data_IF_082374840562
#
_entry.id   IF_082374840562
#
_cell.length_a   1.000
_cell.length_b   1.000
_cell.length_c   1.000
_cell.angle_alpha   90.00
_cell.angle_beta   90.00
_cell.angle_gamma   90.00
#
_symmetry.space_group_name_H-M   'P 1'
#
loop_
_entity.id
_entity.type
_entity.pdbx_description
1 polymer ?
#
# COMPACT_ATOMS: atom_id res chain seq x y z
N UNK A 1 26.92 12.84 7.46
CA UNK A 1 26.85 11.71 7.68
C UNK A 1 25.93 11.33 8.62
N UNK A 2 24.66 11.42 8.43
CA UNK A 2 23.82 11.32 9.36
C UNK A 2 23.55 9.65 9.37
N UNK A 3 23.93 8.61 10.52
CA UNK A 3 24.08 7.51 11.16
C UNK A 3 22.35 7.40 11.08
N UNK A 4 21.74 6.22 9.98
CA UNK A 4 21.07 6.01 9.90
C UNK A 4 20.82 4.71 11.35
N UNK A 5 20.16 5.45 12.20
CA UNK A 5 20.04 4.17 12.94
C UNK A 5 18.61 3.61 12.93
N UNK A 6 18.31 2.09 12.79
CA UNK A 6 16.84 1.86 13.00
C UNK A 6 16.65 1.88 13.70
N UNK A 7 15.00 1.94 13.82
CA UNK A 7 14.17 2.65 15.21
C UNK A 7 14.46 1.30 16.07
N UNK A 8 15.25 1.74 17.33
CA UNK A 8 15.59 0.57 18.40
C UNK A 8 13.34 0.06 18.65
N UNK A 9 13.60 -0.81 18.70
CA UNK A 9 12.42 -1.45 19.28
C UNK A 9 12.01 -0.76 20.28
N UNK A 10 11.35 -0.02 20.79
CA UNK A 10 10.96 1.21 21.72
C UNK A 10 9.51 0.44 21.67
N UNK A 11 9.31 0.03 22.88
CA UNK A 11 8.47 -0.65 23.33
C UNK A 11 7.50 0.44 23.58
N UNK A 12 6.45 1.03 23.10
CA UNK A 12 5.39 1.70 23.56
C UNK A 12 4.90 1.01 25.16
N UNK A 13 4.38 1.75 25.95
CA UNK A 13 3.82 0.84 27.15
C UNK A 13 2.13 -0.02 26.19
N UNK A 14 2.22 -0.52 25.11
CA UNK A 14 0.93 -1.27 24.63
C UNK A 14 1.35 -2.75 24.37
N UNK A 15 -0.31 -3.29 24.78
CA UNK A 15 -0.24 -4.20 24.66
C UNK A 15 -0.08 -5.22 23.54
N UNK A 16 0.02 -4.78 22.56
CA UNK A 16 -0.12 -5.31 21.24
C UNK A 16 0.99 -4.70 20.07
N UNK A 17 1.83 -5.84 19.07
CA UNK A 17 2.73 -5.40 18.09
C UNK A 17 2.03 -4.97 16.69
N UNK A 18 2.51 -4.39 16.10
CA UNK A 18 2.06 -4.24 14.75
C UNK A 18 1.46 -5.45 13.78
N UNK A 19 2.38 -6.30 13.90
CA UNK A 19 2.42 -7.52 13.35
C UNK A 19 1.14 -8.55 13.96
N UNK A 20 0.63 -7.92 15.42
CA UNK A 20 -0.74 -8.92 16.31
C UNK A 20 -1.81 -8.19 15.45
N UNK A 21 -1.87 -7.06 15.09
CA UNK A 21 -3.17 -6.19 14.43
C UNK A 21 -3.35 -6.72 13.31
N UNK A 22 -2.04 -6.83 12.45
CA UNK A 22 -2.26 -7.34 10.93
C UNK A 22 -2.80 -8.62 10.77
N UNK A 23 -2.18 -9.43 11.57
CA UNK A 23 -2.66 -10.82 11.37
C UNK A 23 -4.34 -10.63 11.98
N UNK A 24 -4.63 -10.14 12.78
CA UNK A 24 -6.06 -10.11 13.25
C UNK A 24 -7.06 -9.43 11.98
N UNK A 25 -6.25 -8.73 11.41
CA UNK A 25 -7.22 -7.88 10.37
C UNK A 25 -7.12 -9.11 9.09
N UNK A 26 -6.22 -9.93 9.25
CA UNK A 26 -5.73 -10.95 8.29
C UNK A 26 -7.12 -11.96 8.13
N UNK A 27 -7.36 -12.20 9.52
CA UNK A 27 -8.35 -13.53 10.30
C UNK A 27 -9.97 -12.76 10.20
N UNK A 28 -10.14 -11.32 10.21
CA UNK A 28 -11.02 -11.11 10.01
C UNK A 28 -11.76 -10.98 8.38
N UNK A 29 -10.45 -10.42 7.69
CA UNK A 29 -11.19 -10.76 6.38
C UNK A 29 -10.95 -12.20 5.67
N UNK A 30 -10.42 -13.08 6.66
CA UNK A 30 -10.85 -14.19 5.36
C UNK A 30 -10.53 -14.97 6.74
N UNK A 31 -11.72 -16.46 6.23
CA UNK A 31 -12.10 -17.44 7.14
C UNK A 31 -10.62 -18.50 6.67
N UNK A 32 -10.29 -18.69 8.22
CA UNK A 32 -8.38 -19.16 7.76
C UNK A 32 -8.72 -20.55 8.62
N UNK A 33 -8.14 -21.43 8.31
CA UNK A 33 -8.26 -22.70 8.86
C UNK A 33 -7.39 -23.13 10.29
N UNK A 34 -7.76 -23.10 10.91
CA UNK A 34 -7.47 -23.98 12.23
C UNK A 34 -6.29 -24.65 12.22
N UNK A 35 -6.31 -25.50 11.60
CA UNK A 35 -5.84 -26.79 11.59
C UNK A 35 -4.53 -26.26 10.67
N UNK A 36 -4.28 -25.13 9.32
CA UNK A 36 -3.40 -24.93 8.36
C UNK A 36 -3.56 -23.87 8.72
N UNK A 37 -2.89 -23.11 9.64
CA UNK A 37 -3.54 -21.24 9.59
C UNK A 37 -2.70 -20.41 8.25
N UNK A 38 -1.95 -21.21 7.40
CA UNK A 38 -1.40 -20.02 6.23
C UNK A 38 -2.81 -20.49 5.34
N UNK A 39 -3.53 -21.39 5.36
CA UNK A 39 -4.96 -21.59 4.33
C UNK A 39 -5.98 -20.75 4.57
N UNK A 40 -6.94 -20.60 3.60
CA UNK A 40 -8.06 -19.99 3.93
C UNK A 40 -8.98 -20.68 3.04
N UNK A 41 -10.54 -20.38 3.39
CA UNK A 41 -11.31 -21.39 2.60
C UNK A 41 -11.34 -20.99 1.26
N UNK A 42 -10.60 -19.68 0.49
CA UNK A 42 -11.29 -19.10 -0.88
C UNK A 42 -10.02 -19.77 -1.11
N UNK A 43 -8.93 -20.60 -0.73
CA UNK A 43 -7.52 -20.97 -1.39
C UNK A 43 -6.12 -20.19 -1.56
N UNK A 44 -6.68 -18.87 -0.85
CA UNK A 44 -5.63 -17.79 -0.47
C UNK A 44 -4.97 -18.28 0.57
N UNK A 45 -3.38 -18.06 0.24
CA UNK A 45 -2.27 -17.95 1.71
C UNK A 45 -2.29 -17.04 2.23
N UNK A 46 -1.76 -16.77 3.40
CA UNK A 46 -1.48 -16.04 4.07
C UNK A 46 0.37 -15.86 3.93
N UNK A 47 0.77 -16.43 3.53
CA UNK A 47 2.15 -16.72 3.49
C UNK A 47 2.69 -15.43 2.83
N UNK A 48 2.68 -15.02 2.02
CA UNK A 48 3.16 -14.02 1.03
C UNK A 48 2.55 -12.43 2.09
N UNK A 49 1.27 -12.47 2.67
CA UNK A 49 1.07 -11.30 3.51
C UNK A 49 2.01 -11.04 4.69
N UNK A 50 2.43 -12.36 5.03
CA UNK A 50 2.70 -12.69 6.49
C UNK A 50 4.17 -12.13 6.33
N UNK A 51 5.53 -12.66 4.79
CA UNK A 51 6.40 -12.40 4.77
C UNK A 51 6.91 -11.47 4.40
N UNK A 52 6.21 -10.23 3.50
CA UNK A 52 5.81 -8.84 3.05
C UNK A 52 6.33 -7.82 4.47
N UNK A 53 5.90 -8.92 5.51
CA UNK A 53 5.52 -7.74 7.01
C UNK A 53 6.67 -8.27 7.95
N UNK A 54 7.54 -9.31 7.47
CA UNK A 54 8.37 -10.00 8.47
C UNK A 54 7.34 -10.68 9.58
N UNK A 55 6.30 -11.30 9.42
CA UNK A 55 5.56 -11.31 10.72
C UNK A 55 5.91 -13.05 10.68
N UNK A 56 5.66 -13.76 11.95
CA UNK A 56 6.17 -15.20 12.32
C UNK A 56 4.38 -15.23 12.64
N UNK A 57 3.71 -15.70 11.31
CA UNK A 57 2.61 -15.84 11.62
C UNK A 57 1.94 -16.79 12.95
N UNK A 58 2.19 -18.23 12.81
CA UNK A 58 1.55 -19.08 14.29
C UNK A 58 2.16 -19.10 15.04
N UNK A 59 3.10 -17.97 15.49
CA UNK A 59 4.01 -17.17 16.82
C UNK A 59 2.51 -16.19 17.78
N UNK A 60 2.51 -15.34 16.48
CA UNK A 60 0.88 -14.66 16.93
C UNK A 60 0.10 -14.73 16.67
N UNK A 61 0.02 -16.17 15.89
CA UNK A 61 -1.77 -16.85 16.32
C UNK A 61 -1.93 -17.26 17.47
N UNK A 62 -0.87 -18.20 18.32
CA UNK A 62 -0.73 -18.66 19.17
C UNK A 62 -0.83 -17.42 20.45
N UNK A 63 -0.34 -16.20 20.32
CA UNK A 63 -0.58 -14.99 20.81
C UNK A 63 -1.85 -14.29 21.14
N UNK A 64 -2.49 -14.43 19.74
CA UNK A 64 -3.70 -13.85 19.60
C UNK A 64 -5.04 -14.63 20.56
N UNK A 65 -4.46 -15.98 20.64
CA UNK A 65 -5.46 -17.42 21.32
C UNK A 65 -5.28 -16.95 23.04
N UNK A 66 -4.39 -17.01 22.93
CA UNK A 66 -4.11 -17.14 24.90
C UNK A 66 -4.49 -15.59 24.76
N UNK A 67 -4.24 -14.55 24.39
CA UNK A 67 -4.90 -13.41 24.99
C UNK A 67 -6.52 -13.18 24.40
N UNK A 68 -7.14 -14.05 24.42
CA UNK A 68 -8.77 -14.27 24.09
C UNK A 68 -9.12 -13.38 22.69
N UNK A 69 -7.74 -13.25 21.75
CA UNK A 69 -8.49 -12.21 20.77
C UNK A 69 -8.72 -13.07 19.53
N UNK A 70 -8.73 -14.42 19.68
CA UNK A 70 -9.40 -15.37 18.31
C UNK A 70 -9.72 -16.48 19.01
N UNK A 71 -10.38 -17.30 18.43
CA UNK A 71 -11.22 -18.01 19.16
C UNK A 71 -11.38 -19.35 17.77
N UNK A 72 -11.80 -20.53 17.82
CA UNK A 72 -12.41 -21.49 17.05
C UNK A 72 -13.55 -20.96 16.77
N UNK A 73 -14.13 -21.45 15.78
CA UNK A 73 -15.38 -21.27 15.09
C UNK A 73 -16.42 -22.39 16.24
N UNK A 74 -17.40 -22.00 16.46
CA UNK A 74 -18.60 -22.66 17.21
C UNK A 74 -19.68 -23.91 15.57
N UNK A 75 -19.68 -24.55 15.77
CA UNK A 75 -20.25 -25.61 14.43
C UNK A 75 -20.64 -24.68 13.50
N UNK A 76 -22.34 -24.05 14.25
CA UNK A 76 -23.33 -23.49 13.30
C UNK A 76 -22.72 -22.09 12.41
N UNK A 77 -21.14 -21.77 13.18
CA UNK A 77 -20.33 -20.27 12.53
C UNK A 77 -20.27 -20.77 11.32
N UNK A 78 -19.95 -21.59 10.93
CA UNK A 78 -18.85 -22.23 9.67
C UNK A 78 -19.56 -22.29 8.46
N UNK A 79 -21.03 -22.52 8.49
CA UNK A 79 -21.99 -22.80 7.41
C UNK A 79 -21.77 -21.91 6.33
N UNK A 80 -21.34 -20.64 6.67
CA UNK A 80 -21.73 -19.54 5.53
C UNK A 80 -20.03 -20.20 4.19
N UNK A 81 -18.71 -20.57 5.08
CA UNK A 81 -18.24 -21.01 4.71
C UNK A 81 -17.97 -22.11 3.51
N UNK A 82 -19.11 -23.34 4.13
CA UNK A 82 -19.15 -24.33 3.37
C UNK A 82 -19.91 -24.94 1.97
N UNK A 83 -19.38 -25.54 1.20
CA UNK A 83 -20.17 -25.78 -0.15
C UNK A 83 -21.42 -26.39 0.07
N UNK A 84 -22.25 -26.06 -0.75
CA UNK A 84 -23.64 -26.71 -0.98
C UNK A 84 -23.98 -28.46 -1.32
N UNK A 85 -22.57 -28.56 -1.62
CA UNK A 85 -22.39 -30.37 -1.03
C UNK A 85 -22.65 -30.80 0.05
N UNK A 86 -21.33 -30.13 1.23
CA UNK A 86 -21.43 -30.04 2.47
C UNK A 86 -22.54 -30.27 2.79
N UNK A 87 -23.30 -29.16 2.84
CA UNK A 87 -24.51 -28.78 3.60
C UNK A 87 -25.54 -29.37 3.38
N UNK A 88 -25.63 -29.89 2.44
CA UNK A 88 -26.81 -31.07 1.71
C UNK A 88 -26.29 -32.58 2.44
N UNK A 89 -25.11 -32.97 2.43
CA UNK A 89 -24.43 -33.63 3.51
C UNK A 89 -24.83 -33.89 5.14
N UNK A 90 -25.35 -32.80 5.48
CA UNK A 90 -25.89 -32.38 6.86
C UNK A 90 -27.02 -32.95 6.76
N UNK A 91 -27.58 -31.97 5.98
CA UNK A 91 -29.30 -32.25 6.14
C UNK A 91 -29.56 -33.88 5.56
N UNK A 92 -28.90 -34.22 4.67
CA UNK A 92 -29.22 -36.06 4.54
C UNK A 92 -29.25 -36.30 5.92
N UNK A 93 -28.29 -36.36 6.86
CA UNK A 93 -27.62 -37.04 7.85
C UNK A 93 -29.02 -37.30 9.33
N UNK A 94 -29.32 -35.83 8.69
CA UNK A 94 -30.75 -35.71 9.35
C UNK A 94 -32.49 -35.51 8.85
N UNK A 95 -32.53 -36.06 7.38
CA UNK A 95 -33.37 -36.76 6.85
C UNK A 95 -33.99 -35.38 6.68
N UNK A 96 -33.63 -34.53 5.88
CA UNK A 96 -34.06 -33.18 6.24
C UNK A 96 -34.14 -32.61 4.26
N UNK A 97 -35.03 -32.22 3.60
CA UNK A 97 -34.24 -31.95 2.17
C UNK A 97 -33.63 -30.92 1.49
N UNK A 98 -33.23 -31.59 0.52
CA UNK A 98 -32.12 -31.24 0.13
C UNK A 98 -32.14 -30.22 -1.13
N UNK A 99 -32.89 -29.82 -1.40
CA UNK A 99 -33.36 -28.58 -2.57
C UNK A 99 -32.99 -27.25 -1.94
N UNK A 100 -33.12 -26.46 -2.73
CA UNK A 100 -32.92 -24.87 -2.98
C UNK A 100 -31.21 -24.31 -3.01
N UNK A 101 -31.41 -22.73 -2.80
CA UNK A 101 -30.23 -22.09 -2.82
C UNK A 101 -30.00 -22.13 -1.22
N UNK A 102 -28.45 -22.02 -1.68
CA UNK A 102 -27.41 -21.97 -0.69
C UNK A 102 -27.36 -21.30 0.73
N UNK A 103 -28.23 -19.84 0.75
CA UNK A 103 -28.77 -19.60 1.89
C UNK A 103 -29.93 -20.14 2.86
N UNK A 104 -30.80 -21.20 1.73
CA UNK A 104 -31.99 -21.47 2.30
C UNK A 104 -31.80 -23.17 2.53
N UNK A 105 -30.51 -23.62 2.22
CA UNK A 105 -30.13 -24.55 3.01
C UNK A 105 -29.13 -24.62 4.56
N UNK A 106 -28.44 -23.78 4.59
CA UNK A 106 -28.00 -22.48 5.40
C UNK A 106 -28.77 -22.78 6.33
N UNK A 107 -29.73 -22.04 6.32
CA UNK A 107 -31.24 -21.45 7.46
C UNK A 107 -32.00 -22.92 7.76
N UNK A 108 -31.71 -24.00 6.65
CA UNK A 108 -32.63 -25.18 7.57
C UNK A 108 -31.49 -25.65 8.28
N UNK A 109 -30.59 -25.38 7.59
CA UNK A 109 -29.28 -26.44 8.61
C UNK A 109 -28.93 -25.93 10.13
N UNK A 110 -29.20 -24.67 10.03
CA UNK A 110 -29.22 -23.55 11.58
C UNK A 110 -30.43 -23.98 12.03
N UNK A 111 -31.60 -24.36 11.88
CA UNK A 111 -32.84 -24.55 12.86
C UNK A 111 -33.20 -25.93 12.66
N UNK A 112 -32.33 -26.91 12.23
CA UNK A 112 -32.99 -28.45 12.29
C UNK A 112 -31.57 -29.55 12.66
N UNK A 113 -30.41 -28.84 13.04
CA UNK A 113 -29.46 -29.26 13.40
C UNK A 113 -28.80 -28.79 14.73
N UNK A 114 -28.44 -29.98 15.86
CA UNK A 114 -27.52 -29.54 16.63
C UNK A 114 -25.94 -29.62 16.26
N UNK A 115 -25.00 -29.22 17.54
CA UNK A 115 -23.50 -29.06 17.12
C UNK A 115 -23.33 -30.19 16.53
N UNK A 116 -23.67 -31.03 17.22
CA UNK A 116 -23.22 -32.70 17.27
C UNK A 116 -23.42 -33.18 15.64
N UNK A 117 -24.32 -32.60 14.97
CA UNK A 117 -24.71 -33.18 14.13
C UNK A 117 -23.74 -32.66 12.70
N UNK A 118 -23.54 -31.61 13.34
CA UNK A 118 -22.68 -30.88 12.19
C UNK A 118 -20.96 -31.43 12.27
N UNK A 119 -20.64 -31.31 13.59
CA UNK A 119 -19.21 -32.18 13.50
C UNK A 119 -19.23 -33.65 13.35
N UNK A 120 -20.53 -34.22 13.20
CA UNK A 120 -20.64 -35.74 12.40
C UNK A 120 -19.97 -35.63 10.99
N UNK A 121 -20.27 -34.79 10.32
CA UNK A 121 -19.97 -34.22 8.63
C UNK A 121 -18.82 -33.62 8.22
N UNK A 122 -18.79 -32.45 9.30
CA UNK A 122 -17.84 -31.28 9.15
C UNK A 122 -16.62 -30.92 9.83
N UNK A 123 -15.49 -31.43 9.93
CA UNK A 123 -14.08 -31.44 10.21
C UNK A 123 -13.56 -30.42 10.39
N UNK A 124 -14.14 -29.55 9.72
CA UNK A 124 -13.23 -28.31 9.20
C UNK A 124 -13.83 -26.97 10.39
N UNK A 125 -12.74 -26.52 10.75
CA UNK A 125 -12.56 -24.77 11.31
C UNK A 125 -11.64 -24.39 11.11
N UNK A 126 -12.42 -23.17 11.69
CA UNK A 126 -11.66 -21.49 11.28
C UNK A 126 -11.72 -21.17 12.24
N UNK A 127 -10.63 -19.67 12.29
CA UNK A 127 -10.47 -18.52 13.27
C UNK A 127 -11.64 -17.59 13.29
N UNK A 128 -12.11 -17.61 14.43
CA UNK A 128 -13.31 -16.38 14.53
C UNK A 128 -12.55 -15.25 15.24
N UNK A 129 -12.49 -13.74 15.30
CA UNK A 129 -12.71 -12.91 16.28
C UNK A 129 -13.39 -12.76 17.14
N UNK A 130 -12.90 -12.43 18.74
CA UNK A 130 -13.94 -12.45 19.61
C UNK A 130 -14.49 -11.40 19.64
N UNK A 131 -15.10 -10.76 21.32
CA UNK A 131 -15.71 -9.47 20.76
C UNK A 131 -14.62 -8.61 21.39
N UNK A 132 -13.61 -9.06 22.18
CA UNK A 132 -12.41 -7.90 22.49
C UNK A 132 -11.49 -8.04 21.52
N UNK A 133 -10.96 -9.16 20.60
CA UNK A 133 -10.78 -9.23 19.20
C UNK A 133 -10.97 -7.90 18.27
N UNK A 134 -12.14 -7.64 18.22
CA UNK A 134 -12.96 -7.01 17.33
C UNK A 134 -13.11 -5.51 18.06
N UNK A 135 -13.04 -5.50 18.95
CA UNK A 135 -12.50 -4.04 19.77
C UNK A 135 -10.99 -3.41 19.73
N UNK A 136 -9.85 -4.55 19.54
CA UNK A 136 -8.60 -4.29 19.53
C UNK A 136 -9.04 -4.02 18.01
N UNK A 137 -9.04 -4.97 17.06
CA UNK A 137 -9.27 -4.44 15.64
C UNK A 137 -9.69 -2.83 15.26
N UNK A 138 -10.77 -2.51 16.07
CA UNK A 138 -11.42 -1.14 15.63
C UNK A 138 -10.92 0.27 16.35
N UNK A 139 -10.10 -0.47 17.64
CA UNK A 139 -9.18 0.53 18.19
C UNK A 139 -8.08 0.80 17.27
N UNK A 140 -7.05 -0.03 16.61
CA UNK A 140 -6.19 0.00 15.74
C UNK A 140 -6.32 -0.23 14.49
N UNK A 141 -7.80 0.07 13.75
CA UNK A 141 -7.78 0.22 12.76
C UNK A 141 -7.26 1.61 11.80
N UNK A 142 -6.47 2.24 12.16
CA UNK A 142 -5.63 2.90 11.53
C UNK A 142 -4.15 3.08 11.30
N UNK A 143 -3.41 1.55 11.68
CA UNK A 143 -2.70 0.61 11.27
C UNK A 143 -2.72 -0.02 10.58
N UNK A 144 -3.97 -0.37 10.21
CA UNK A 144 -4.51 -1.61 9.52
C UNK A 144 -4.53 -0.28 8.08
N UNK A 145 -5.31 0.65 7.95
CA UNK A 145 -5.14 1.70 7.20
C UNK A 145 -4.08 1.98 6.30
N UNK A 146 -3.15 1.93 6.98
CA UNK A 146 -1.56 2.63 6.47
C UNK A 146 -0.91 1.82 6.14
N UNK A 147 -1.11 0.69 6.42
CA UNK A 147 -0.14 -0.77 6.19
C UNK A 147 -1.08 -0.50 4.58
N UNK A 148 -2.40 -0.98 4.19
CA UNK A 148 -2.83 -1.32 2.60
C UNK A 148 -2.14 -0.34 1.97
N UNK A 149 -2.08 0.79 2.44
CA UNK A 149 -2.07 2.08 1.77
C UNK A 149 -0.62 3.12 1.13
N UNK A 150 0.60 3.01 2.42
CA UNK A 150 1.51 3.77 2.51
C UNK A 150 2.55 3.67 1.38
N UNK A 151 2.63 2.26 0.59
CA UNK A 151 3.42 1.88 -0.95
C UNK A 151 2.44 3.11 -1.60
N UNK A 152 1.54 3.18 -2.06
CA UNK A 152 0.35 3.63 -2.75
C UNK A 152 0.93 5.49 -2.59
N UNK A 153 0.21 5.86 -1.48
CA UNK A 153 1.02 7.36 -0.23
C UNK A 153 2.28 7.93 -0.83
N UNK A 154 3.20 7.15 -0.29
CA UNK A 154 4.65 7.58 -0.62
C UNK A 154 5.31 6.87 -1.33
N UNK A 155 4.75 5.97 -2.23
CA UNK A 155 5.63 4.94 -3.51
C UNK A 155 7.03 4.58 -2.35
N UNK A 156 8.17 4.14 -2.92
CA UNK A 156 8.86 3.71 -2.50
C UNK A 156 10.09 4.57 -1.77
N UNK A 157 9.79 5.95 -1.89
CA UNK A 157 10.74 6.77 -1.11
C UNK A 157 10.38 6.96 0.14
N UNK A 158 11.66 6.20 1.07
CA UNK A 158 11.59 5.66 2.40
C UNK A 158 12.02 7.38 3.28
N UNK A 159 12.82 7.89 2.67
CA UNK A 159 12.70 9.19 3.49
C UNK A 159 11.42 10.06 3.74
N UNK A 160 10.21 9.70 3.23
CA UNK A 160 8.94 10.48 3.65
C UNK A 160 8.17 9.34 4.41
N UNK A 161 8.39 8.20 4.63
CA UNK A 161 7.91 7.71 5.83
C UNK A 161 8.11 7.67 7.27
N UNK A 162 7.83 9.19 7.45
CA UNK A 162 7.09 9.64 8.56
C UNK A 162 5.95 9.20 9.71
N UNK A 163 5.43 8.65 8.91
CA UNK A 163 3.54 7.55 9.02
C UNK A 163 3.72 6.64 8.68
N UNK A 164 4.02 5.56 9.53
CA UNK A 164 3.90 4.44 9.45
C UNK A 164 2.85 3.56 10.39
N UNK A 165 3.48 1.93 10.28
CA UNK A 165 1.96 1.37 11.10
C UNK A 165 2.92 1.47 12.62
N UNK A 166 3.76 2.04 12.96
CA UNK A 166 4.84 2.17 14.32
C UNK A 166 3.87 3.41 14.95
N UNK A 167 4.25 4.50 14.07
CA UNK A 167 3.18 5.69 14.29
C UNK A 167 2.34 5.58 14.90
N UNK A 168 1.08 4.76 14.22
CA UNK A 168 -0.17 5.25 14.30
C UNK A 168 -0.62 4.13 15.65
N UNK A 169 0.22 2.77 15.65
CA UNK A 169 0.35 2.09 16.83
C UNK A 169 0.63 3.18 18.13
N UNK A 170 1.07 4.05 18.38
CA UNK A 170 1.72 5.01 19.32
C UNK A 170 0.49 5.81 19.31
N UNK A 171 -0.10 6.61 18.28
CA UNK A 171 -1.17 7.43 18.03
C UNK A 171 -2.63 6.88 17.13
N UNK A 172 -3.05 5.83 17.78
CA UNK A 172 -3.96 4.73 17.39
C UNK A 172 -5.32 5.43 17.34
N UNK A 173 -5.58 6.58 18.35
CA UNK A 173 -6.55 8.17 18.06
C UNK A 173 -6.86 9.19 16.83
N UNK A 174 -5.74 8.92 16.36
CA UNK A 174 -5.32 9.85 15.49
C UNK A 174 -5.96 9.50 13.89
N UNK A 175 -6.61 10.43 13.18
CA UNK A 175 -7.17 10.16 11.71
C UNK A 175 -6.16 10.33 10.79
N UNK A 176 -5.50 8.65 10.18
CA UNK A 176 -4.06 8.98 9.34
C UNK A 176 -4.13 10.06 8.08
N UNK A 177 -5.11 9.92 7.33
CA UNK A 177 -5.38 11.06 6.60
C UNK A 177 -5.61 12.70 6.65
N UNK A 178 -6.20 13.33 7.50
CA UNK A 178 -5.83 14.45 8.85
C UNK A 178 -4.69 14.67 8.66
N UNK A 179 -3.79 13.93 9.43
CA UNK A 179 -2.44 14.19 9.80
C UNK A 179 -1.22 14.18 8.86
N UNK A 180 -1.80 13.27 7.94
CA UNK A 180 -0.41 13.15 6.47
C UNK A 180 -1.04 13.87 5.59
N UNK A 181 -2.27 14.66 5.56
CA UNK A 181 -2.69 15.89 4.48
C UNK A 181 -2.02 16.88 5.60
N UNK A 182 -2.26 17.01 6.65
CA UNK A 182 -2.04 18.64 7.11
C UNK A 182 -0.39 18.72 7.49
N UNK A 183 0.32 17.80 7.51
CA UNK A 183 2.07 17.55 7.26
C UNK A 183 2.38 17.88 5.56
N UNK A 184 2.05 17.95 4.95
CA UNK A 184 2.31 17.64 3.27
C UNK A 184 1.54 18.59 2.65
N UNK A 185 0.52 19.09 3.05
CA UNK A 185 -0.62 20.42 2.14
C UNK A 185 0.46 21.48 1.47
N UNK A 186 1.43 21.61 2.34
CA UNK A 186 2.43 22.91 1.72
C UNK A 186 3.51 22.41 0.92
N UNK A 187 3.71 21.16 0.92
CA UNK A 187 5.38 20.91 0.70
C UNK A 187 5.11 19.75 -0.53
N UNK A 188 4.45 18.84 -0.54
CA UNK A 188 3.86 17.44 -1.19
C UNK A 188 2.60 17.23 -2.17
N UNK A 189 2.09 17.52 -2.67
CA UNK A 189 1.22 17.56 -3.23
C UNK A 189 0.47 16.24 -3.90
N UNK A 190 1.50 15.93 -4.23
CA UNK A 190 1.22 14.85 -4.72
C UNK A 190 0.81 13.64 -4.08
N UNK A 191 1.14 13.70 -2.16
CA UNK A 191 1.33 13.25 -1.45
C UNK A 191 -0.28 12.61 -1.17
N UNK A 192 -0.75 14.69 -0.99
CA UNK A 192 -2.17 15.20 -0.61
C UNK A 192 -3.39 14.87 -1.81
N UNK A 193 -2.68 14.67 -3.02
CA UNK A 193 -3.39 13.84 -3.95
C UNK A 193 -4.06 12.37 -3.85
N UNK A 194 -2.78 11.58 -3.30
CA UNK A 194 -3.31 10.20 -3.42
C UNK A 194 -4.36 9.87 -1.81
N UNK A 195 -3.67 10.42 -1.01
CA UNK A 195 -4.73 10.41 0.43
C UNK A 195 -6.21 10.76 0.36
N UNK A 196 -6.08 12.63 -0.88
CA UNK A 196 -8.06 12.03 -1.00
C UNK A 196 -8.70 11.31 -2.29
N UNK A 197 -8.13 10.30 -3.12
CA UNK A 197 -8.02 9.53 -3.62
C UNK A 197 -8.20 8.02 -2.70
N UNK A 198 -7.82 7.92 -1.84
CA UNK A 198 -8.30 6.79 -0.75
C UNK A 198 -9.31 6.92 -0.30
N UNK A 199 -9.32 8.24 0.19
CA UNK A 199 -10.53 8.45 0.41
C UNK A 199 -11.65 9.16 0.03
N UNK A 200 -11.55 8.80 -1.46
CA UNK A 200 -12.73 8.52 -2.60
C UNK A 200 -13.46 10.35 -2.68
N UNK A 201 -12.08 11.41 -2.53
CA UNK A 201 -12.43 12.66 -2.05
C UNK A 201 -11.80 13.43 -4.11
N UNK A 202 -12.44 12.75 -4.78
CA UNK A 202 -12.05 12.86 -6.27
C UNK A 202 -11.78 14.20 -6.67
N UNK A 203 -12.42 15.41 -5.47
CA UNK A 203 -12.40 16.76 -6.47
C UNK A 203 -10.96 16.94 -5.66
N UNK A 204 -10.68 17.09 -4.36
CA UNK A 204 -9.74 17.63 -3.93
C UNK A 204 -8.18 16.39 -4.10
N UNK A 205 -8.29 15.18 -4.72
CA UNK A 205 -7.43 14.37 -5.60
C UNK A 205 -7.06 15.21 -6.97
N UNK A 206 -8.30 15.43 -7.49
CA UNK A 206 -8.11 15.95 -8.89
C UNK A 206 -7.52 17.40 -8.38
N UNK A 207 -7.34 18.44 -7.12
CA UNK A 207 -7.04 19.22 -7.17
C UNK A 207 -5.25 19.61 -6.84
N UNK A 208 -5.14 19.06 -5.75
CA UNK A 208 -3.98 18.54 -5.29
C UNK A 208 -2.93 17.77 -6.72
N UNK A 209 -3.91 17.13 -7.67
CA UNK A 209 -3.12 16.34 -8.69
C UNK A 209 -2.51 17.53 -9.43
N UNK A 210 -3.07 18.43 -10.02
CA UNK A 210 -3.08 19.64 -11.28
C UNK A 210 -1.95 20.72 -10.16
N UNK A 211 -2.11 20.96 -8.76
CA UNK A 211 -0.84 21.45 -8.11
C UNK A 211 0.80 20.63 -8.02
N UNK A 212 0.75 19.26 -8.13
CA UNK A 212 1.67 18.47 -8.05
C UNK A 212 2.63 18.61 -9.42
N UNK A 213 1.19 18.10 -10.58
CA UNK A 213 1.79 18.76 -11.90
C UNK A 213 2.65 20.04 -12.44
N UNK A 214 1.83 21.14 -11.11
CA UNK A 214 2.66 22.50 -11.00
C UNK A 214 4.12 22.66 -10.78
N UNK A 215 4.10 21.90 -9.40
CA UNK A 215 5.43 21.61 -8.79
C UNK A 215 6.67 20.97 -9.58
N UNK A 216 6.17 19.72 -10.42
CA UNK A 216 7.15 19.39 -11.38
C UNK A 216 7.56 20.13 -12.49
N UNK A 217 6.58 21.13 -12.93
CA UNK A 217 7.17 21.54 -14.51
C UNK A 217 7.69 22.88 -13.24
N UNK A 218 7.34 23.40 -12.43
CA UNK A 218 8.24 24.47 -11.81
C UNK A 218 9.56 23.53 -11.66
N UNK A 219 10.04 22.76 -10.97
CA UNK A 219 11.06 21.90 -10.76
C UNK A 219 11.89 21.63 -12.12
N UNK A 220 11.61 21.46 -13.62
CA UNK A 220 11.83 21.11 -14.66
C UNK A 220 12.50 22.64 -15.07
N UNK A 221 11.59 24.20 -14.71
CA UNK A 221 11.90 24.87 -15.38
C UNK A 221 13.19 25.16 -14.32
N UNK A 222 13.50 24.96 -12.68
CA UNK A 222 14.64 25.37 -12.01
C UNK A 222 15.85 24.68 -12.51
N UNK A 223 15.58 23.48 -12.97
CA UNK A 223 16.17 22.48 -13.29
C UNK A 223 17.45 22.63 -14.73
N UNK A 224 16.44 23.56 -15.63
CA UNK A 224 16.78 23.80 -17.35
C UNK A 224 17.55 25.38 -16.74
N UNK A 225 17.11 26.12 -15.50
CA UNK A 225 17.91 27.55 -15.28
C UNK A 225 19.29 26.94 -15.03
N UNK A 226 19.37 25.91 -14.57
CA UNK A 226 20.58 25.58 -13.83
C UNK A 226 21.87 25.11 -14.39
N UNK A 227 21.07 24.23 -15.18
CA UNK A 227 22.19 23.31 -16.24
C UNK A 227 21.83 23.08 -18.15
N UNK A 228 20.61 23.59 -18.57
CA UNK A 228 20.07 23.37 -20.13
C UNK A 228 18.99 22.05 -19.62
N UNK A 229 19.42 21.29 -18.65
CA UNK A 229 18.33 19.78 -18.83
C UNK A 229 17.19 19.84 -18.51
N UNK A 230 16.47 19.16 -18.88
CA UNK A 230 14.91 18.93 -18.29
C UNK A 230 14.52 17.47 -19.03
N UNK A 231 13.25 17.15 -18.13
CA UNK A 231 12.16 15.99 -17.90
C UNK A 231 10.93 16.56 -17.98
N UNK A 232 10.37 17.27 -19.24
CA UNK A 232 8.92 17.50 -18.77
C UNK A 232 8.04 16.32 -19.00
N UNK A 233 8.63 14.85 -20.15
CA UNK A 233 8.07 13.87 -20.11
C UNK A 233 7.60 13.23 -18.90
N UNK A 234 8.15 13.21 -18.21
CA UNK A 234 8.29 12.45 -16.61
C UNK A 234 7.34 13.63 -15.74
N UNK A 235 6.83 14.86 -15.91
CA UNK A 235 5.52 15.24 -15.04
C UNK A 235 4.75 14.69 -15.61
N UNK A 236 4.64 14.51 -16.88
CA UNK A 236 2.99 13.95 -17.59
C UNK A 236 2.87 12.03 -16.94
N UNK A 237 4.07 11.26 -16.66
CA UNK A 237 3.98 9.81 -16.35
C UNK A 237 3.42 10.34 -15.16
N UNK A 238 3.61 11.40 -14.09
CA UNK A 238 3.36 11.13 -12.38
C UNK A 238 1.83 11.73 -12.87
N UNK A 239 1.45 12.48 -13.78
CA UNK A 239 -0.04 12.78 -14.06
C UNK A 239 -0.99 11.15 -14.43
N UNK A 240 -0.32 10.42 -15.02
CA UNK A 240 -1.00 9.08 -15.57
C UNK A 240 -0.83 7.67 -14.74
N UNK A 241 0.57 7.87 -13.54
CA UNK A 241 0.19 7.36 -12.32
C UNK A 241 -0.54 7.45 -11.40
N UNK A 242 -0.48 8.43 -11.32
CA UNK A 242 -2.01 9.25 -9.89
C UNK A 242 -3.23 9.31 -10.91
N UNK A 243 -3.16 8.39 -12.51
CA UNK A 243 -4.54 8.44 -12.71
C UNK A 243 -5.30 10.11 -12.55
N UNK A 244 -4.85 11.60 -12.62
CA UNK A 244 -5.65 12.44 -12.83
C UNK A 244 -6.52 13.22 -13.98
N UNK A 245 -5.74 12.14 -15.30
CA UNK A 245 -6.75 11.96 -16.19
C UNK A 245 -7.71 11.49 -16.02
N UNK A 246 -8.11 10.08 -15.43
CA UNK A 246 -9.30 9.38 -15.26
C UNK A 246 -10.08 10.21 -14.31
N UNK A 247 -9.62 10.75 -13.02
CA UNK A 247 -10.57 11.31 -12.12
C UNK A 247 -11.16 13.03 -12.49
N UNK A 248 -10.31 13.12 -14.11
CA UNK A 248 -11.19 14.66 -14.84
C UNK A 248 -12.21 14.03 -15.59
N UNK A 249 -11.88 12.80 -16.19
CA UNK A 249 -12.88 12.37 -17.37
C UNK A 249 -14.09 11.95 -16.28
N UNK A 250 -14.21 11.40 -15.14
CA UNK A 250 -15.13 10.96 -14.06
C UNK A 250 -15.96 12.02 -13.52
N UNK A 251 -15.03 13.34 -13.55
CA UNK A 251 -15.89 14.48 -12.20
C UNK A 251 -16.67 15.50 -13.77
N UNK A 252 -17.94 16.28 -13.17
CA UNK A 252 -18.36 17.29 -13.85
C UNK A 252 -17.84 18.48 -13.46
N UNK A 253 -16.96 18.83 -13.75
CA UNK A 253 -15.64 19.65 -13.44
C UNK A 253 -16.76 21.05 -14.78
N UNK A 254 -17.16 22.13 -14.13
CA UNK A 254 -16.65 23.13 -14.92
C UNK A 254 -15.99 23.95 -15.49
N UNK A 255 -16.15 24.67 -16.53
CA UNK A 255 -14.87 25.18 -17.31
C UNK A 255 -14.04 26.43 -16.39
N UNK A 256 -15.14 26.93 -15.68
CA UNK A 256 -14.50 27.91 -14.91
C UNK A 256 -14.26 28.37 -13.46
N UNK A 257 -14.08 26.28 -13.14
CA UNK A 257 -14.09 25.93 -12.02
C UNK A 257 -12.28 25.46 -12.29
N UNK A 258 -12.25 24.73 -13.11
CA UNK A 258 -11.06 24.26 -13.71
C UNK A 258 -9.93 25.17 -14.36
N UNK A 259 -10.47 26.19 -14.65
CA UNK A 259 -9.69 27.54 -14.90
C UNK A 259 -9.35 28.28 -13.38
N UNK A 260 -9.99 27.92 -12.89
CA UNK A 260 -9.49 28.45 -11.24
C UNK A 260 -8.75 28.00 -10.29
N UNK A 261 -9.02 26.23 -10.95
CA UNK A 261 -8.04 25.38 -10.31
C UNK A 261 -6.52 25.32 -10.81
N UNK A 262 -6.55 25.61 -12.18
CA UNK A 262 -5.40 25.95 -13.16
C UNK A 262 -4.73 27.01 -12.47
N UNK A 263 -5.09 28.80 -12.14
CA UNK A 263 -4.71 29.74 -11.46
C UNK A 263 -4.33 29.68 -10.48
N UNK A 264 -4.82 28.44 -9.28
CA UNK A 264 -4.07 28.83 -8.31
C UNK A 264 -3.27 27.84 -7.89
N UNK A 265 -3.24 26.91 -8.85
CA UNK A 265 -2.23 25.82 -8.47
C UNK A 265 -0.59 26.66 -9.09
N UNK A 266 -0.81 27.07 -10.82
CA UNK A 266 0.40 28.52 -11.12
C UNK A 266 0.51 29.13 -9.95
N UNK A 267 -0.12 30.08 -9.82
CA UNK A 267 0.31 31.03 -8.54
C UNK A 267 0.79 30.06 -7.32
N UNK A 268 0.56 28.97 -6.83
CA UNK A 268 1.07 28.32 -5.79
C UNK A 268 2.79 27.86 -5.97
N UNK A 269 2.41 27.68 -7.25
CA UNK A 269 3.99 26.95 -7.48
C UNK A 269 4.97 26.95 -8.49
N UNK A 270 4.23 28.16 -9.53
CA UNK A 270 5.61 28.57 -10.62
C UNK A 270 6.15 29.74 -9.74
N UNK A 271 7.45 30.02 -9.43
CA UNK A 271 8.06 30.67 -8.90
C UNK A 271 8.84 32.04 -9.86
N UNK A 272 8.68 32.02 -11.04
CA UNK A 272 9.50 32.58 -12.20
C UNK A 272 8.26 32.80 -13.21
N UNK A 273 7.12 34.07 -13.25
CA UNK A 273 6.40 33.96 -14.15
C UNK A 273 7.12 34.50 -15.56
N UNK A 274 8.59 35.07 -15.62
CA UNK A 274 8.92 35.31 -16.90
C UNK A 274 9.56 34.00 -17.62
N UNK A 275 9.44 33.02 -17.04
CA UNK A 275 9.80 31.78 -17.71
C UNK A 275 8.67 30.82 -18.10
N UNK A 276 7.34 30.80 -18.06
CA UNK A 276 6.44 30.71 -18.14
C UNK A 276 4.95 31.62 -18.12
N UNK A 277 4.20 31.69 -18.74
CA UNK A 277 3.33 32.70 -18.35
C UNK A 277 2.13 31.48 -17.82
N UNK A 278 0.58 32.39 -17.65
CA UNK A 278 -0.27 31.66 -16.72
C UNK A 278 -0.86 31.15 -18.18
N UNK A 279 -1.38 31.59 -19.34
CA UNK A 279 -1.35 31.17 -20.84
C UNK A 279 -1.41 30.03 -21.28
N UNK A 280 0.22 29.57 -21.82
CA UNK A 280 1.15 29.03 -21.54
C UNK A 280 1.17 27.75 -20.95
N UNK A 281 1.08 28.32 -19.57
CA UNK A 281 0.91 27.06 -18.59
C UNK A 281 -0.54 25.91 -18.22
N UNK A 282 -1.73 26.92 -18.80
CA UNK A 282 -3.06 26.31 -18.61
C UNK A 282 -2.93 25.54 -19.72
N UNK A 283 -2.74 26.31 -21.09
CA UNK A 283 -2.18 24.98 -22.25
C UNK A 283 -1.70 23.79 -22.14
N UNK A 284 -0.87 23.65 -21.48
CA UNK A 284 -0.13 23.09 -21.27
C UNK A 284 -0.74 21.27 -20.08
N UNK A 285 -1.51 22.60 -19.34
CA UNK A 285 -2.45 21.34 -18.29
C UNK A 285 -3.37 20.80 -19.13
N UNK A 286 -3.95 21.57 -19.92
CA UNK A 286 -5.44 21.49 -21.26
C UNK A 286 -4.92 20.37 -22.18
N UNK A 287 -3.59 20.31 -22.39
CA UNK A 287 -3.54 19.05 -23.25
C UNK A 287 -2.72 17.85 -22.54
N UNK A 288 -2.37 18.32 -21.16
CA UNK A 288 -2.01 16.60 -20.12
C UNK A 288 -3.42 16.00 -19.95
N UNK A 289 -4.39 16.75 -19.51
CA UNK A 289 -5.60 16.24 -19.40
C UNK A 289 -6.62 16.00 -20.82
N UNK A 290 -6.12 16.31 -21.59
CA UNK A 290 -7.26 15.78 -22.92
C UNK A 290 -6.30 14.81 -23.47
N UNK A 291 -4.83 14.03 -23.02
CA UNK A 291 -3.94 13.36 -23.43
C UNK A 291 -3.53 13.70 -25.32
N UNK A 292 -3.21 15.42 -25.19
CA UNK A 292 -2.70 15.92 -26.16
C UNK A 292 -1.31 15.84 -26.45
N UNK A 293 -0.72 14.82 -26.18
CA UNK A 293 0.87 14.39 -26.34
C UNK A 293 1.69 15.10 -27.26
N UNK A 294 1.67 14.94 -28.50
CA UNK A 294 2.23 16.20 -29.47
C UNK A 294 2.51 17.15 -28.80
N UNK A 295 0.95 17.86 -28.42
CA UNK A 295 1.07 19.16 -28.16
C UNK A 295 1.82 19.81 -26.60
N UNK A 296 1.55 18.62 -25.79
CA UNK A 296 2.21 18.89 -24.06
C UNK A 296 3.78 19.11 -25.00
N UNK A 297 4.18 17.90 -25.48
CA UNK A 297 5.58 17.83 -25.70
C UNK A 297 6.06 18.72 -26.28
N UNK A 298 5.29 19.88 -27.50
CA UNK A 298 5.65 21.19 -28.17
C UNK A 298 6.13 22.04 -26.90
N UNK A 299 4.80 22.52 -26.51
CA UNK A 299 4.57 23.33 -25.96
C UNK A 299 5.63 23.57 -24.48
N UNK A 300 6.14 22.47 -23.61
CA UNK A 300 6.97 21.79 -22.82
C UNK A 300 8.43 21.80 -23.56
N UNK A 301 8.84 21.76 -24.70
CA UNK A 301 9.92 22.01 -25.24
C UNK A 301 10.27 23.37 -25.64
N UNK A 302 9.35 23.88 -26.30
CA UNK A 302 9.39 25.47 -26.06
C UNK A 302 9.63 26.34 -24.94
N UNK A 303 9.61 25.57 -23.63
CA UNK A 303 9.63 26.37 -22.37
C UNK A 303 10.80 25.97 -22.10
N UNK A 304 11.22 24.83 -22.59
CA UNK A 304 13.12 24.77 -22.10
C UNK A 304 13.76 25.02 -23.16
N UNK A 305 13.27 25.30 -24.81
CA UNK A 305 14.31 26.30 -25.35
C UNK A 305 14.30 27.55 -25.17
N UNK A 306 13.28 28.38 -24.56
CA UNK A 306 13.10 29.76 -24.14
C UNK A 306 14.60 29.82 -23.06
N UNK A 307 14.17 29.06 -22.00
CA UNK A 307 14.44 29.29 -20.79
C UNK A 307 16.13 28.76 -21.19
N UNK A 308 16.66 27.51 -21.89
CA UNK A 308 18.17 27.87 -22.04
C UNK A 308 18.70 28.81 -23.01
N UNK A 309 18.01 29.35 -23.92
CA UNK A 309 18.29 30.55 -24.74
C UNK A 309 18.89 31.76 -23.68
N UNK A 310 17.78 31.63 -23.00
CA UNK A 310 18.23 32.66 -21.72
C UNK A 310 19.18 33.15 -20.70
N UNK A 311 19.56 31.96 -20.14
CA UNK A 311 20.85 31.42 -19.32
C UNK A 311 22.00 30.67 -20.27
N UNK A 312 21.85 30.85 -21.64
CA UNK A 312 22.75 30.58 -22.06
C UNK A 312 23.24 29.13 -21.94
N UNK A 313 22.31 27.91 -22.13
CA UNK A 313 22.53 26.76 -22.14
C UNK A 313 22.94 26.12 -23.19
N UNK A 314 22.85 24.86 -23.59
CA UNK A 314 23.13 23.92 -24.16
C UNK A 314 21.78 23.25 -23.98
N UNK A 315 20.93 22.84 -24.86
CA UNK A 315 19.60 22.16 -24.38
C UNK A 315 19.88 20.58 -24.48
N UNK A 316 19.62 20.17 -23.06
CA UNK A 316 19.54 18.72 -23.28
C UNK A 316 17.94 17.85 -22.70
N UNK A 317 17.58 17.41 -23.44
CA UNK A 317 16.20 16.77 -23.21
C UNK A 317 17.06 15.11 -22.38
N UNK A 318 16.59 15.13 -21.36
CA UNK A 318 16.69 13.87 -20.49
C UNK A 318 15.82 12.72 -21.55
N UNK A 319 16.17 11.68 -21.94
CA UNK A 319 15.40 10.85 -22.31
C UNK A 319 15.20 9.75 -21.32
N UNK A 320 13.41 10.02 -20.65
CA UNK A 320 12.89 8.88 -20.17
C UNK A 320 12.64 8.24 -21.60
N UNK A 321 13.59 7.27 -21.62
CA UNK A 321 12.87 5.75 -22.41
C UNK A 321 11.24 5.56 -22.02
N UNK A 322 10.35 6.01 -22.98
CA UNK A 322 9.11 5.45 -22.79
C UNK A 322 8.98 4.58 -23.24
N UNK A 323 8.35 3.71 -22.44
CA UNK A 323 8.31 2.39 -22.63
C UNK A 323 6.58 1.92 -23.58
N UNK A 324 7.32 2.70 -24.78
CA UNK A 324 6.28 1.86 -25.93
C UNK A 324 7.04 0.27 -26.08
N UNK A 325 6.32 -0.32 -25.22
CA UNK A 325 6.48 -1.64 -24.90
C UNK A 325 5.68 -2.59 -24.33
N UNK A 326 4.35 -2.56 -24.51
CA UNK A 326 3.66 -3.94 -23.63
C UNK A 326 4.78 -4.95 -25.25
N UNK A 327 5.46 -5.98 -24.59
CA UNK A 327 5.67 -7.18 -25.48
C UNK A 327 7.68 -7.16 -25.65
N UNK A 328 8.18 -7.38 -24.60
CA UNK A 328 9.65 -7.66 -24.64
C UNK A 328 9.97 -7.90 -23.43
N UNK A 329 9.96 -9.59 -23.00
CA UNK A 329 9.92 -10.49 -22.04
C UNK A 329 11.29 -10.39 -21.42
N UNK A 330 12.42 -9.77 -22.28
CA UNK A 330 14.07 -10.16 -22.08
C UNK A 330 14.38 -8.56 -21.44
N UNK A 331 13.58 -7.42 -20.94
CA UNK A 331 13.72 -6.38 -20.01
C UNK A 331 13.76 -6.52 -19.02
N UNK A 332 12.16 -7.22 -18.81
CA UNK A 332 11.17 -7.72 -17.42
C UNK A 332 12.79 -8.69 -16.69
N UNK A 333 13.07 -9.59 -17.11
CA UNK A 333 14.17 -10.14 -16.96
C UNK A 333 15.30 -9.93 -16.14
N UNK A 334 16.13 -8.74 -17.04
CA UNK A 334 16.55 -7.65 -16.57
C UNK A 334 16.80 -6.37 -14.89
N UNK A 335 15.21 -6.53 -15.34
CA UNK A 335 14.29 -5.38 -14.06
C UNK A 335 14.17 -5.96 -13.31
N UNK A 336 13.34 -7.67 -13.21
CA UNK A 336 13.59 -8.58 -12.03
C UNK A 336 14.80 -9.17 -11.82
N UNK A 337 16.08 -9.23 -12.28
CA UNK A 337 17.38 -9.42 -12.01
C UNK A 337 18.06 -8.48 -11.14
N UNK A 338 17.86 -7.22 -11.43
CA UNK A 338 18.40 -5.81 -10.57
C UNK A 338 17.48 -5.72 -9.87
N UNK A 339 16.13 -5.87 -9.69
CA UNK A 339 15.48 -5.96 -8.51
C UNK A 339 16.05 -7.09 -7.70
N UNK A 340 15.83 -8.44 -8.01
CA UNK A 340 16.68 -9.40 -6.79
C UNK A 340 17.98 -9.27 -6.51
N UNK A 341 18.49 -8.03 -7.17
CA UNK A 341 19.96 -8.12 -7.06
C UNK A 341 20.48 -7.18 -5.71
N UNK A 342 19.72 -6.37 -6.23
CA UNK A 342 19.24 -5.22 -4.37
C UNK A 342 18.49 -5.79 -3.52
N UNK A 343 17.63 -6.21 -3.61
CA UNK A 343 16.98 -7.41 -2.73
C UNK A 343 18.36 -8.19 -2.17
N UNK A 344 19.34 -8.93 -2.58
CA UNK A 344 20.08 -9.25 -2.48
C UNK A 344 21.39 -8.59 -1.72
N UNK A 345 21.36 -7.62 -2.42
CA UNK A 345 22.19 -6.06 -1.30
C UNK A 345 21.69 -5.92 0.00
N UNK A 346 20.93 -5.95 -0.17
CA UNK A 346 19.83 -5.67 1.09
C UNK A 346 19.32 -6.64 2.28
N UNK A 347 19.66 -7.32 1.52
CA UNK A 347 19.55 -8.66 2.91
C UNK A 347 21.00 -9.21 3.18
N UNK A 348 21.81 -8.59 2.56
CA UNK A 348 23.83 -9.07 2.90
C UNK A 348 23.74 -7.76 3.93
N UNK A 349 23.38 -6.82 3.44
CA UNK A 349 23.77 -5.47 4.45
C UNK A 349 22.72 -5.71 5.70
N UNK A 350 21.78 -6.36 5.52
CA UNK A 350 20.84 -6.67 7.36
C UNK A 350 21.50 -7.96 7.69
N UNK A 351 22.04 -8.91 6.98
CA UNK A 351 22.84 -9.65 7.67
C UNK A 351 24.21 -9.08 8.13
N UNK A 352 24.70 -8.57 7.15
CA UNK A 352 26.03 -7.51 7.67
C UNK A 352 26.07 -6.96 8.86
N UNK A 353 24.69 -6.08 9.25
CA UNK A 353 24.38 -5.43 9.81
C UNK A 353 23.73 -6.07 11.44
N UNK A 354 22.98 -7.36 10.67
CA UNK A 354 23.10 -8.26 11.96
C UNK A 354 24.21 -8.85 12.80
N UNK A 355 25.17 -9.16 12.04
CA UNK A 355 26.60 -9.70 12.63
C UNK A 355 27.13 -8.98 13.19
N UNK A 356 27.34 -7.46 12.92
CA UNK A 356 27.31 -6.35 13.68
C UNK A 356 26.85 -5.81 15.02
N UNK A 357 25.48 -6.49 15.14
CA UNK A 357 24.77 -6.10 16.33
C UNK A 357 24.77 -7.63 17.16
N UNK A 358 24.88 -8.75 16.96
CA UNK A 358 24.68 -10.30 17.26
C UNK A 358 26.55 -10.57 17.47
N UNK A 359 26.67 -10.41 19.04
CA UNK A 359 27.87 -10.30 19.69
C UNK A 359 28.68 -11.70 19.16
N UNK A 360 29.53 -11.64 18.57
CA UNK A 360 30.53 -12.76 17.54
C UNK A 360 31.14 -14.00 18.81
N UNK A 361 31.15 -13.47 20.44
CA UNK A 361 32.04 -14.39 21.51
C UNK A 361 30.49 -15.08 21.97
N UNK A 362 29.35 -14.58 21.57
CA UNK A 362 28.04 -15.53 21.92
C UNK A 362 27.80 -16.65 20.75
N UNK A 363 27.86 -15.73 19.89
CA UNK A 363 27.77 -17.52 18.56
C UNK A 363 28.91 -18.15 18.90
N UNK A 364 29.78 -18.24 18.88
CA UNK A 364 31.40 -19.09 19.15
C UNK A 364 30.75 -19.85 19.87
N UNK A 365 30.13 -19.38 21.57
CA UNK A 365 29.86 -19.99 22.81
C UNK A 365 28.49 -20.72 22.45
N UNK A 366 27.35 -20.28 21.57
CA UNK A 366 26.58 -21.25 21.35
C UNK A 366 26.64 -22.22 20.16
N UNK A 367 28.08 -21.83 19.59
CA UNK A 367 28.24 -23.08 18.61
C UNK A 367 28.82 -24.34 19.34
N UNK A 368 29.62 -24.02 20.19
CA UNK A 368 30.60 -24.84 21.21
C UNK A 368 29.84 -25.87 22.19
N UNK A 369 28.90 -25.39 22.49
CA UNK A 369 27.49 -25.60 23.22
C UNK A 369 26.72 -26.55 22.50
N UNK A 370 26.31 -26.27 21.34
CA UNK A 370 25.81 -26.85 20.44
C UNK A 370 26.54 -28.32 19.94
N UNK A 371 27.54 -28.36 19.79
CA UNK A 371 28.76 -29.16 18.82
C UNK A 371 29.00 -30.38 20.07
N UNK A 372 28.96 -29.52 21.75
CA UNK A 372 29.58 -30.12 22.43
C UNK A 372 28.22 -31.25 23.07
N UNK A 373 26.86 -31.22 22.27
CA UNK A 373 25.42 -31.61 22.96
C UNK A 373 25.20 -32.54 21.71
N UNK A 374 26.08 -32.39 20.74
CA UNK A 374 25.83 -33.15 18.94
C UNK A 374 27.44 -34.40 18.97
N UNK A 375 28.37 -34.55 20.44
CA UNK A 375 29.22 -35.39 20.42
C UNK A 375 28.88 -36.19 21.60
N UNK A 376 28.08 -35.86 22.51
CA UNK A 376 26.94 -37.11 23.23
C UNK A 376 25.80 -37.55 22.55
#
# INVERSE_FOLDING_TARGET
>A
MVEFNPPKILKADDEYYVGDILVLSMLNKRATYVNEPFKTFSGWSHSYEAEQNNINFLKVISKLKIKNLIRENLPKEILNHLTVAELKDILKNIYRPLSGKKSELIERVEKNSTDADICRVIDKKCFILTELGLEVLEKYKNVIWISENKEFIFSWDTSKLKFDEYYFMKHWDVNPSEIIIEHYESTESGIVARVYKIENNLEKAFHYGIRKLAEDINSQIERCKKSGNYNFKGCLAELQATRVVDIFKSLNISNDSLKSIIKYSYEFSIKDSTLISHNTFSEIVFSALHNEYENFSTLTTNVAIRISEKYGHELNAESTDFREGADNEEEDLNYILDMISRDAEHKEKLILSLIDEIDFELLKKMKIIIDSRLME
#
